data_IF_758835468082
#
_entry.id   IF_758835468082
#
_cell.length_a   1.000
_cell.length_b   1.000
_cell.length_c   1.000
_cell.angle_alpha   90.00
_cell.angle_beta   90.00
_cell.angle_gamma   90.00
#
_symmetry.space_group_name_H-M   'P 1'
#
loop_
_entity.id
_entity.type
_entity.pdbx_description
1 polymer ?
#
# COMPACT_ATOMS: atom_id res chain seq x y z
N UNK A 1 0.77 -7.99 7.16
CA UNK A 1 -0.57 -7.04 7.39
C UNK A 1 -0.76 -7.45 8.45
N UNK A 2 -0.85 -8.32 9.20
CA UNK A 2 -1.71 -8.68 10.55
C UNK A 2 -0.88 -7.32 11.30
N UNK A 3 0.71 -7.08 11.29
CA UNK A 3 1.43 -6.29 12.12
C UNK A 3 0.59 -5.00 11.45
N UNK A 4 0.84 -4.68 10.72
CA UNK A 4 -0.01 -3.00 10.00
C UNK A 4 -0.78 -2.70 10.62
N UNK A 5 -2.16 -3.99 10.62
CA UNK A 5 -3.80 -3.85 11.24
C UNK A 5 -3.24 -3.38 12.48
N UNK A 6 -2.72 -3.95 13.37
CA UNK A 6 -2.79 -3.93 15.08
C UNK A 6 -1.83 -2.07 15.22
N UNK A 7 -0.84 -1.89 14.88
CA UNK A 7 0.12 -0.45 14.33
C UNK A 7 -1.56 0.82 14.25
N UNK A 8 -1.97 0.26 13.54
CA UNK A 8 -2.93 1.19 12.86
C UNK A 8 -3.90 1.41 13.74
N UNK A 9 -4.64 0.18 14.31
CA UNK A 9 -5.74 0.42 15.45
C UNK A 9 -5.00 1.03 16.71
N UNK A 10 -3.99 0.70 17.02
CA UNK A 10 -2.97 1.19 18.44
C UNK A 10 -3.22 2.94 17.84
N UNK A 11 -2.69 3.42 16.83
CA UNK A 11 -3.09 4.87 16.83
C UNK A 11 -4.63 5.65 15.83
N UNK A 12 -5.59 4.51 16.44
CA UNK A 12 -7.17 5.39 16.61
C UNK A 12 -7.58 5.09 15.44
N UNK A 13 -6.73 4.21 14.42
CA UNK A 13 -7.66 3.95 12.94
C UNK A 13 -8.67 3.12 12.73
N UNK A 14 -9.92 2.99 11.95
CA UNK A 14 -10.85 2.43 11.94
C UNK A 14 -10.16 1.74 10.69
N UNK A 15 -9.76 0.34 10.60
CA UNK A 15 -9.40 -0.75 10.33
C UNK A 15 -10.36 -1.44 9.47
N UNK A 16 -10.41 -1.59 8.16
CA UNK A 16 -11.24 -2.76 7.09
C UNK A 16 -10.20 -3.34 6.74
N UNK A 17 -9.93 -4.71 6.81
CA UNK A 17 -9.42 -5.88 6.52
C UNK A 17 -10.39 -6.72 5.14
N UNK A 18 -9.65 -6.50 3.95
CA UNK A 18 -10.24 -7.29 2.86
C UNK A 18 -8.70 -8.49 2.66
N UNK A 19 -10.15 -10.03 1.46
CA UNK A 19 -9.46 -10.65 1.71
C UNK A 19 -10.07 -11.46 0.08
N UNK A 20 -9.16 -12.28 -0.30
CA UNK A 20 -10.23 -12.69 -1.71
C UNK A 20 -11.34 -13.13 -1.41
N UNK A 21 -11.72 -13.52 -0.22
CA UNK A 21 -13.32 -13.58 -0.46
C UNK A 21 -14.14 -12.82 0.38
N UNK A 22 -13.60 -11.85 0.15
CA UNK A 22 -14.70 -10.27 0.89
C UNK A 22 -15.62 -9.94 -0.37
N UNK A 23 -16.70 -9.95 -0.33
CA UNK A 23 -17.55 -9.29 -1.10
C UNK A 23 -17.47 -8.02 -1.34
N UNK A 24 -17.64 -7.58 -2.37
CA UNK A 24 -17.69 -6.25 -3.03
C UNK A 24 -16.27 -5.74 -2.31
N UNK A 25 -15.00 -5.49 -2.96
CA UNK A 25 -13.68 -5.18 -2.64
C UNK A 25 -13.43 -3.62 -2.37
N UNK A 26 -14.14 -3.36 -3.46
CA UNK A 26 -14.22 -2.25 -4.49
C UNK A 26 -15.04 -1.43 -3.34
N UNK A 27 -16.42 -1.49 -2.85
CA UNK A 27 -17.14 -0.51 -2.01
C UNK A 27 -16.30 -0.36 -0.75
N UNK A 28 -15.75 -1.40 -0.08
CA UNK A 28 -14.98 -1.06 0.86
C UNK A 28 -13.71 0.06 0.68
N UNK A 29 -13.07 -0.03 -0.68
CA UNK A 29 -11.70 0.85 -0.54
C UNK A 29 -11.92 1.88 -1.52
N UNK A 30 -13.11 2.03 -1.53
CA UNK A 30 -13.55 3.52 -2.20
C UNK A 30 -14.13 4.21 -1.33
N UNK A 31 -14.50 3.62 0.29
CA UNK A 31 -14.58 4.14 0.86
C UNK A 31 -13.54 4.80 1.99
N UNK A 32 -12.75 4.21 2.13
CA UNK A 32 -11.19 4.24 3.11
C UNK A 32 -10.37 5.65 2.71
N UNK A 33 -10.30 6.26 3.67
CA UNK A 33 -9.27 7.40 3.15
C UNK A 33 -7.78 6.88 2.86
N UNK A 34 -6.91 6.18 3.26
CA UNK A 34 -5.64 5.11 2.87
C UNK A 34 -6.10 3.55 2.68
N UNK A 35 -5.68 3.54 1.83
CA UNK A 35 -5.76 2.02 0.96
C UNK A 35 -4.26 1.62 0.70
N UNK A 36 -4.43 0.22 1.42
CA UNK A 36 -3.24 -0.41 1.21
C UNK A 36 -3.12 -2.05 0.60
N UNK A 37 -2.31 -2.21 -0.37
CA UNK A 37 -2.63 -3.00 -1.20
C UNK A 37 -1.26 -3.79 -1.54
N UNK A 38 -1.65 -5.09 -1.35
CA UNK A 38 -0.75 -5.96 -0.67
C UNK A 38 -0.86 -7.88 -1.07
N UNK A 39 -1.44 -7.71 -2.40
CA UNK A 39 -2.27 -9.35 -2.69
C UNK A 39 -1.33 -10.44 -3.23
N UNK A 40 -0.26 -9.44 -4.19
CA UNK A 40 0.96 -10.17 -4.94
C UNK A 40 0.04 -10.08 -6.63
N UNK A 41 -0.86 -9.38 -6.61
CA UNK A 41 -1.46 -9.86 -7.82
C UNK A 41 -1.30 -8.46 -9.34
N UNK A 42 -0.88 -8.64 -10.33
CA UNK A 42 0.10 -7.68 -11.50
C UNK A 42 -1.15 -7.27 -11.48
N UNK A 43 -1.24 -5.38 -10.77
CA UNK A 43 -2.25 -4.57 -11.40
C UNK A 43 -3.77 -4.87 -11.47
N UNK A 44 -4.05 -6.08 -10.46
CA UNK A 44 -5.22 -6.35 -10.13
C UNK A 44 -6.38 -5.44 -9.99
N UNK A 45 -6.18 -4.05 -9.09
CA UNK A 45 -6.58 -3.25 -8.51
C UNK A 45 -6.61 -1.75 -9.56
N UNK A 46 -7.49 -1.62 -10.64
CA UNK A 46 -8.30 -0.52 -11.80
C UNK A 46 -8.83 0.40 -11.12
N UNK A 47 -9.47 1.46 -11.53
CA UNK A 47 -9.62 2.68 -10.71
C UNK A 47 -11.02 2.54 -10.33
N UNK A 48 -11.83 1.13 -10.56
CA UNK A 48 -13.03 1.35 -9.91
C UNK A 48 -13.23 1.20 -8.64
N UNK A 49 -12.31 0.84 -8.22
CA UNK A 49 -11.55 0.31 -6.62
C UNK A 49 -11.20 1.83 -5.91
N UNK A 50 -11.37 2.85 -6.87
CA UNK A 50 -10.77 4.29 -6.05
C UNK A 50 -11.54 5.19 -5.94
N UNK A 51 -11.32 6.33 -5.30
CA UNK A 51 -12.35 7.33 -5.54
C UNK A 51 -10.93 8.88 -5.20
N UNK A 52 -11.62 9.99 -5.37
CA UNK A 52 -10.55 10.99 -5.53
C UNK A 52 -10.22 11.49 -4.04
N UNK A 53 -8.78 11.76 -3.70
CA UNK A 53 -8.43 12.35 -2.85
C UNK A 53 -7.83 10.89 -1.93
N UNK A 54 -7.96 9.72 -2.27
CA UNK A 54 -7.36 8.91 -1.06
C UNK A 54 -5.89 8.72 -1.59
N UNK A 55 -5.52 8.35 -0.23
CA UNK A 55 -3.98 7.71 -0.14
C UNK A 55 -3.56 6.23 -0.48
N UNK A 56 -3.03 5.98 -1.44
CA UNK A 56 -2.79 4.54 -1.90
C UNK A 56 -1.71 3.94 -1.75
N UNK A 57 -1.29 2.72 -0.88
CA UNK A 57 0.05 2.21 -0.89
C UNK A 57 0.16 0.93 -1.59
N UNK A 58 0.81 1.28 -2.44
CA UNK A 58 0.81 -0.13 -3.12
C UNK A 58 2.30 -0.84 -2.77
N UNK A 59 1.75 -1.83 -2.08
CA UNK A 59 2.97 -3.08 -1.26
C UNK A 59 3.46 -4.12 -2.27
N UNK A 60 2.52 -4.23 -3.13
CA UNK A 60 3.06 -5.24 -4.59
C UNK A 60 4.34 -5.56 -5.27
N UNK A 61 4.68 -6.29 -4.98
CA UNK A 61 5.97 -6.76 -6.22
C UNK A 61 5.41 -7.83 -7.11
N UNK A 62 5.44 -7.16 -8.40
CA UNK A 62 4.90 -8.73 -9.13
C UNK A 62 5.64 -7.90 -10.38
N UNK A 63 5.74 -8.74 -11.36
CA UNK A 63 6.57 -8.67 -12.93
C UNK A 63 5.63 -8.62 -14.01
N UNK A 64 5.74 -7.70 -14.71
CA UNK A 64 4.43 -7.99 -16.30
C UNK A 64 4.48 -9.10 -16.84
N UNK A 65 3.77 -9.28 -18.14
CA UNK A 65 3.93 -10.08 -19.06
C UNK A 65 5.50 -9.89 -19.99
N UNK A 66 5.98 -8.70 -20.07
CA UNK A 66 6.79 -8.13 -20.48
C UNK A 66 8.34 -8.32 -19.52
N UNK A 67 8.00 -8.88 -18.32
CA UNK A 67 9.16 -8.77 -17.07
C UNK A 67 9.46 -7.43 -16.55
N UNK A 68 8.59 -6.22 -16.56
CA UNK A 68 8.64 -5.04 -15.55
C UNK A 68 8.31 -5.32 -14.50
N UNK A 69 9.06 -4.64 -13.57
CA UNK A 69 8.20 -4.45 -12.34
C UNK A 69 7.24 -4.19 -11.97
N UNK A 70 6.30 -4.19 -11.67
CA UNK A 70 5.17 -3.38 -11.02
C UNK A 70 4.23 -3.66 -9.98
N UNK A 71 3.11 -2.83 -9.04
CA UNK A 71 2.81 -3.27 -8.63
C UNK A 71 1.17 -4.02 -8.50
N UNK A 72 0.42 -3.81 -7.36
CA UNK A 72 -1.04 -4.66 -7.26
C UNK A 72 -1.54 -3.56 -8.27
N UNK A 73 -1.49 -2.21 -8.26
CA UNK A 73 -2.16 -1.01 -8.36
C UNK A 73 -2.02 -1.03 -9.67
N UNK A 74 -3.11 -0.58 -11.17
CA UNK A 74 -2.99 0.09 -11.80
C UNK A 74 -2.53 1.32 -12.05
N UNK A 75 -1.16 1.87 -11.79
CA UNK A 75 -0.61 3.20 -11.14
C UNK A 75 -1.38 4.08 -12.19
N UNK A 76 -0.86 3.74 -14.08
CA UNK A 76 -1.44 4.69 -14.83
C UNK A 76 -2.65 5.21 -14.77
N UNK A 77 -3.74 4.09 -14.39
CA UNK A 77 -5.32 4.44 -14.68
C UNK A 77 -5.81 4.70 -13.47
N UNK A 78 -4.94 4.66 -12.52
CA UNK A 78 -5.54 5.20 -11.04
C UNK A 78 -5.18 6.35 -10.76
N UNK A 79 -3.81 7.01 -10.69
CA UNK A 79 -3.58 8.17 -10.61
C UNK A 79 -3.89 9.35 -11.06
N UNK A 80 -4.92 9.26 -11.92
CA UNK A 80 -5.65 10.51 -12.67
C UNK A 80 -7.07 10.38 -11.69
N UNK A 81 -7.52 9.17 -11.33
CA UNK A 81 -8.55 9.19 -10.67
C UNK A 81 -8.45 9.75 -9.30
N UNK A 82 -7.44 9.69 -8.72
CA UNK A 82 -7.24 10.48 -7.07
C UNK A 82 -7.45 11.65 -7.24
N UNK A 83 -6.92 12.20 -8.82
CA UNK A 83 -6.65 13.37 -8.23
C UNK A 83 -5.56 14.48 -7.54
N UNK A 84 -5.71 15.85 -7.71
CA UNK A 84 -4.63 16.48 -7.22
C UNK A 84 -4.19 16.58 -5.68
N UNK A 85 -5.53 15.91 -4.70
CA UNK A 85 -5.66 15.88 -3.14
C UNK A 85 -5.42 14.48 -2.96
N UNK A 86 -5.18 13.26 -4.07
CA UNK A 86 -4.85 12.23 -3.91
C UNK A 86 -3.75 11.67 -3.76
N UNK A 87 -2.59 10.94 -3.95
CA UNK A 87 -1.73 10.37 -3.67
C UNK A 87 -1.38 8.94 -3.45
N UNK A 88 -0.47 8.15 -4.49
CA UNK A 88 -0.48 6.93 -5.12
C UNK A 88 1.38 6.61 -4.94
N UNK A 89 1.78 5.59 -4.09
CA UNK A 89 2.98 5.13 -4.33
C UNK A 89 3.44 4.26 -5.80
N UNK A 90 4.66 4.51 -6.30
CA UNK A 90 4.96 3.66 -7.44
C UNK A 90 5.62 2.24 -7.41
N UNK A 91 5.39 1.68 -8.46
CA UNK A 91 6.29 0.20 -7.86
C UNK A 91 6.98 0.33 -9.52
N UNK A 92 8.29 0.11 -9.65
CA UNK A 92 9.18 0.04 -8.26
C UNK A 92 9.60 1.72 -8.20
N UNK A 93 10.29 2.10 -7.05
CA UNK A 93 10.74 3.43 -6.45
C UNK A 93 9.53 4.23 -5.44
N UNK A 94 8.98 3.36 -5.06
CA UNK A 94 8.08 4.24 -3.70
C UNK A 94 8.27 3.21 -2.50
N UNK A 95 7.31 2.68 -2.05
CA UNK A 95 7.53 1.78 -0.57
C UNK A 95 8.95 1.41 -0.24
N UNK A 96 9.35 0.55 -1.62
CA UNK A 96 10.89 -0.34 -1.17
C UNK A 96 11.85 0.34 -0.59
N UNK A 97 12.06 1.86 -1.37
CA UNK A 97 13.02 2.54 -0.64
C UNK A 97 12.79 3.26 0.78
N UNK A 98 11.38 3.17 0.87
CA UNK A 98 11.17 3.63 2.37
C UNK A 98 11.21 2.53 3.04
N UNK A 99 10.93 1.13 2.97
CA UNK A 99 11.21 0.22 3.43
C UNK A 99 12.84 -0.37 3.88
N UNK A 100 13.54 0.11 3.29
CA UNK A 100 15.04 -0.38 3.47
C UNK A 100 15.47 1.20 4.31
N UNK A 101 14.90 2.28 4.14
CA UNK A 101 15.28 3.72 4.93
C UNK A 101 14.57 3.24 6.49
N UNK A 102 13.75 2.62 6.99
CA UNK A 102 13.12 2.40 8.12
C UNK A 102 13.76 1.52 8.53
N UNK A 103 13.94 0.22 7.89
CA UNK A 103 14.86 -1.07 8.28
C UNK A 103 16.69 -0.20 8.99
N UNK A 104 17.36 0.12 8.19
CA UNK A 104 18.31 0.56 8.55
C UNK A 104 17.79 1.40 10.37
N UNK A 105 17.30 2.45 10.35
CA UNK A 105 16.72 2.85 11.03
C UNK A 105 16.36 2.45 12.43
N UNK A 106 16.10 0.96 12.42
CA UNK A 106 15.55 0.10 13.53
C UNK A 106 17.15 -0.44 13.83
N UNK A 107 18.00 -0.82 12.77
CA UNK A 107 19.08 -1.29 13.35
C UNK A 107 19.93 -0.71 13.87
N UNK A 108 20.15 0.92 13.76
CA UNK A 108 20.53 1.54 14.63
C UNK A 108 20.26 1.76 15.89
N UNK A 109 18.57 1.94 16.33
CA UNK A 109 18.03 1.90 17.24
C UNK A 109 18.12 0.54 17.96
N UNK A 110 18.59 -0.55 17.39
CA UNK A 110 18.59 -2.01 18.21
C UNK A 110 20.01 -1.62 18.57
N UNK A 111 21.19 -1.35 18.01
CA UNK A 111 22.41 -1.38 18.55
C UNK A 111 22.70 -0.50 19.72
N UNK A 112 22.16 0.86 19.43
CA UNK A 112 22.19 2.08 20.55
C UNK A 112 21.36 1.30 21.83
N UNK A 113 20.66 0.81 21.75
CA UNK A 113 19.93 -0.16 23.23
C UNK A 113 20.52 -1.01 23.47
N UNK A 114 21.26 -1.56 22.76
CA UNK A 114 22.59 -2.44 23.17
C UNK A 114 24.22 -1.87 23.94
N UNK A 115 23.56 -0.88 23.90
CA UNK A 115 25.03 -0.43 24.45
C UNK A 115 24.67 0.43 25.97
N UNK A 116 23.51 0.05 25.83
CA UNK A 116 22.62 0.13 27.60
C UNK A 116 23.18 -0.78 28.49
#
# INVERSE_FOLDING_TARGET
>A
MNKLRILLLARHATVTLAHSRTADVAAHTREADIVVCATGRARAYGPEYFSPGQTVLDVGINFDAAGNLCGDVDFGAVEPVLGPEGAITPVPRGLGGVTTSVTMAHVVQAAEAGQR
#
